data_IF_669016357340
#
_entry.id   IF_669016357340
#
_cell.length_a   1.000
_cell.length_b   1.000
_cell.length_c   1.000
_cell.angle_alpha   90.00
_cell.angle_beta   90.00
_cell.angle_gamma   90.00
#
_symmetry.space_group_name_H-M   'P 1'
#
loop_
_entity.id
_entity.type
_entity.pdbx_description
1 polymer ?
#
# COMPACT_ATOMS: atom_id res chain seq x y z
N UNK A 1 51.61 54.26 -34.14
CA UNK A 1 51.25 53.67 -32.57
C UNK A 1 49.78 52.89 -32.90
N UNK A 2 50.64 51.19 -33.05
CA UNK A 2 49.40 50.33 -33.12
C UNK A 2 48.82 49.90 -32.00
N UNK A 3 47.29 49.67 -32.06
CA UNK A 3 46.60 48.96 -30.85
C UNK A 3 46.49 47.47 -31.09
N UNK A 4 47.02 46.92 -30.23
CA UNK A 4 46.84 45.60 -30.48
C UNK A 4 45.08 45.06 -29.46
N UNK A 5 44.09 44.74 -30.56
CA UNK A 5 43.05 43.98 -29.73
C UNK A 5 42.79 42.32 -29.82
N UNK A 6 43.38 42.83 -28.55
CA UNK A 6 43.21 41.01 -28.22
C UNK A 6 42.24 39.95 -27.82
N UNK A 7 41.32 39.38 -28.82
CA UNK A 7 40.43 39.25 -28.17
C UNK A 7 40.61 37.61 -27.70
N UNK A 8 39.36 37.72 -26.73
CA UNK A 8 39.61 36.80 -25.31
C UNK A 8 38.28 36.22 -25.83
N UNK A 9 38.63 34.74 -26.35
CA UNK A 9 37.18 33.99 -26.85
C UNK A 9 36.91 33.04 -25.68
N UNK A 10 35.95 33.49 -24.89
CA UNK A 10 35.16 32.94 -23.59
C UNK A 10 34.97 31.62 -24.02
N UNK A 11 35.14 30.81 -23.41
CA UNK A 11 34.86 29.16 -23.77
C UNK A 11 33.74 29.03 -23.45
N UNK A 12 32.34 28.91 -23.24
CA UNK A 12 31.09 28.42 -22.77
C UNK A 12 31.23 26.95 -22.75
N UNK A 13 31.96 26.35 -21.40
CA UNK A 13 31.90 24.74 -21.33
C UNK A 13 30.23 24.64 -20.63
N UNK A 14 29.60 23.95 -21.47
CA UNK A 14 28.40 23.55 -21.11
C UNK A 14 28.37 22.22 -20.09
N UNK A 15 28.76 22.06 -18.85
CA UNK A 15 28.87 21.19 -17.85
C UNK A 15 27.22 20.10 -18.59
N UNK A 16 26.98 18.94 -19.43
CA UNK A 16 25.74 18.78 -19.21
C UNK A 16 25.70 17.42 -18.32
N UNK A 17 25.19 17.83 -17.11
CA UNK A 17 24.55 17.11 -15.96
C UNK A 17 23.84 16.20 -16.43
N UNK A 18 24.77 14.85 -17.07
CA UNK A 18 23.70 13.75 -17.37
C UNK A 18 22.74 13.08 -15.82
N UNK A 19 21.86 13.76 -15.62
CA UNK A 19 20.61 13.17 -14.53
C UNK A 19 20.50 11.52 -15.12
N UNK A 20 20.93 10.59 -14.08
CA UNK A 20 21.26 9.14 -14.67
C UNK A 20 19.43 8.71 -13.71
N UNK A 21 18.35 9.29 -14.69
CA UNK A 21 17.18 8.49 -14.41
C UNK A 21 17.70 7.11 -14.36
N UNK A 22 17.94 6.81 -13.62
CA UNK A 22 17.26 4.61 -13.28
C UNK A 22 16.15 4.22 -13.33
N UNK A 23 15.69 4.29 -14.84
CA UNK A 23 14.59 3.61 -15.37
C UNK A 23 14.06 2.44 -14.24
N UNK A 24 12.73 2.72 -13.84
CA UNK A 24 12.26 1.53 -13.46
C UNK A 24 12.12 0.29 -13.93
N UNK A 25 12.55 -0.69 -13.56
CA UNK A 25 12.42 -2.14 -14.15
C UNK A 25 11.39 -3.20 -13.70
N UNK A 26 10.44 -3.54 -14.56
CA UNK A 26 9.58 -4.10 -14.29
C UNK A 26 9.33 -5.51 -15.24
N UNK A 27 9.43 -6.59 -14.43
CA UNK A 27 9.65 -7.95 -14.84
C UNK A 27 8.02 -8.04 -15.60
N UNK A 28 7.67 -8.45 -16.60
CA UNK A 28 6.44 -8.47 -17.71
C UNK A 28 5.65 -9.96 -17.00
N UNK A 29 6.36 -10.67 -16.63
CA UNK A 29 5.28 -11.93 -16.01
C UNK A 29 4.75 -11.43 -14.92
N UNK A 30 5.53 -10.53 -14.10
CA UNK A 30 5.20 -9.36 -12.87
C UNK A 30 4.01 -8.49 -12.75
N UNK A 31 4.38 -7.94 -13.89
CA UNK A 31 3.23 -6.89 -14.42
C UNK A 31 2.13 -7.28 -14.47
N UNK A 32 2.05 -8.55 -15.14
CA UNK A 32 0.99 -9.21 -15.98
C UNK A 32 -0.18 -9.68 -15.12
N UNK A 33 0.59 -10.35 -14.20
CA UNK A 33 0.15 -10.79 -12.91
C UNK A 33 -0.76 -9.48 -12.24
N UNK A 34 0.02 -8.65 -11.63
CA UNK A 34 -0.18 -7.28 -10.65
C UNK A 34 -1.63 -7.15 -11.55
N UNK A 35 -1.29 -6.43 -12.97
CA UNK A 35 -2.45 -6.00 -13.58
C UNK A 35 -3.61 -6.94 -13.26
N UNK A 36 -3.36 -8.03 -13.71
CA UNK A 36 -4.69 -8.89 -13.34
C UNK A 36 -5.62 -8.72 -11.52
N UNK A 37 -4.79 -8.83 -10.79
CA UNK A 37 -4.66 -8.42 -9.63
C UNK A 37 -5.54 -7.45 -9.28
N UNK A 38 -5.08 -6.42 -10.20
CA UNK A 38 -5.81 -5.01 -10.00
C UNK A 38 -7.03 -4.88 -10.91
N UNK A 39 -7.19 -5.56 -12.14
CA UNK A 39 -8.59 -5.12 -12.69
C UNK A 39 -9.70 -6.39 -12.16
N UNK A 40 -8.98 -7.47 -11.08
CA UNK A 40 -10.32 -8.44 -10.48
C UNK A 40 -10.67 -7.17 -9.35
N UNK A 41 -9.98 -6.74 -8.58
CA UNK A 41 -10.70 -6.08 -7.49
C UNK A 41 -11.60 -4.92 -7.87
N UNK A 42 -11.34 -3.94 -9.02
CA UNK A 42 -12.00 -2.92 -9.64
C UNK A 42 -13.42 -3.26 -10.57
N UNK A 43 -12.74 -4.87 -10.78
CA UNK A 43 -14.23 -5.17 -10.87
C UNK A 43 -15.26 -5.88 -10.43
N UNK A 44 -14.66 -5.39 -8.82
CA UNK A 44 -15.90 -5.82 -7.56
C UNK A 44 -16.84 -4.37 -7.17
N UNK A 45 -18.13 -5.06 -6.99
CA UNK A 45 -18.97 -3.70 -6.48
C UNK A 45 -17.78 -3.44 -4.66
N UNK A 46 -17.85 -4.47 -4.24
CA UNK A 46 -17.31 -4.84 -2.60
C UNK A 46 -16.28 -5.89 -2.79
N UNK A 47 -15.52 -5.66 -1.43
CA UNK A 47 -14.53 -6.88 -0.93
C UNK A 47 -14.25 -6.90 0.06
N UNK A 48 -14.48 -7.91 0.68
CA UNK A 48 -14.47 -8.05 2.27
C UNK A 48 -13.33 -9.39 2.57
N UNK A 49 -12.61 -9.06 3.52
CA UNK A 49 -11.75 -9.95 3.99
C UNK A 49 -11.16 -9.84 5.46
N UNK A 50 -10.65 -10.99 6.31
CA UNK A 50 -10.50 -11.28 7.72
C UNK A 50 -8.68 -11.16 7.04
N UNK A 51 -8.10 -11.21 7.62
CA UNK A 51 -6.41 -10.65 7.83
C UNK A 51 -5.80 -11.34 9.23
N UNK A 52 -4.56 -11.44 9.51
CA UNK A 52 -3.80 -11.35 10.66
C UNK A 52 -2.56 -10.54 10.21
N UNK A 53 -2.28 -9.18 10.97
CA UNK A 53 -1.34 -8.53 11.19
C UNK A 53 -0.53 -8.86 11.58
N UNK A 54 0.94 -9.05 11.46
CA UNK A 54 2.23 -9.46 11.64
C UNK A 54 2.79 -8.43 12.09
N UNK A 55 4.02 -8.00 13.22
CA UNK A 55 4.90 -7.52 13.28
C UNK A 55 6.12 -8.11 13.94
N UNK A 56 7.55 -7.55 13.94
CA UNK A 56 8.54 -8.41 14.45
C UNK A 56 9.69 -7.65 13.53
N UNK A 57 10.71 -8.38 14.06
CA UNK A 57 12.28 -7.38 13.87
C UNK A 57 12.90 -8.67 13.38
N UNK A 58 13.43 -8.29 11.59
CA UNK A 58 14.33 -9.54 10.93
C UNK A 58 13.20 -9.48 9.89
N UNK A 59 13.42 -11.45 9.64
CA UNK A 59 12.31 -12.30 8.83
C UNK A 59 11.27 -12.47 10.30
N UNK A 60 11.55 -12.88 11.44
CA UNK A 60 10.62 -13.08 12.37
C UNK A 60 9.17 -12.16 12.95
N UNK A 61 8.32 -12.50 12.56
CA UNK A 61 7.25 -12.19 13.09
C UNK A 61 6.68 -12.62 15.06
N UNK A 62 6.55 -11.41 15.83
CA UNK A 62 6.65 -11.59 17.22
C UNK A 62 5.54 -11.38 18.22
N UNK A 63 4.45 -10.29 17.18
CA UNK A 63 3.09 -10.17 17.30
C UNK A 63 2.48 -9.85 16.47
N UNK A 64 1.17 -10.79 16.40
CA UNK A 64 0.45 -10.83 15.83
C UNK A 64 -1.33 -10.14 16.22
N UNK A 65 -1.99 -9.60 15.26
CA UNK A 65 -3.48 -8.96 15.55
C UNK A 65 -4.18 -9.20 14.71
N UNK A 66 -5.24 -9.93 15.20
CA UNK A 66 -6.26 -10.18 14.11
C UNK A 66 -7.32 -8.60 13.50
N UNK A 67 -7.47 -8.71 12.08
CA UNK A 67 -8.15 -7.83 11.61
C UNK A 67 -9.09 -7.91 10.49
N UNK A 68 -10.22 -7.16 10.16
CA UNK A 68 -11.39 -7.25 9.20
C UNK A 68 -11.40 -5.59 8.15
N UNK A 69 -11.45 -6.38 6.71
CA UNK A 69 -11.20 -5.19 6.20
C UNK A 69 -12.43 -5.46 5.05
N UNK A 70 -13.47 -4.15 4.44
CA UNK A 70 -14.18 -4.02 3.73
C UNK A 70 -14.33 -2.69 2.65
N UNK A 71 -14.38 -2.92 1.80
CA UNK A 71 -14.39 -2.01 0.91
C UNK A 71 -15.20 -2.00 -0.30
N UNK A 72 -15.77 -0.72 -0.38
CA UNK A 72 -17.09 -1.00 -1.59
C UNK A 72 -16.73 0.74 -2.42
N UNK A 73 -16.05 0.39 -3.87
CA UNK A 73 -16.01 1.53 -4.56
C UNK A 73 -14.94 2.32 -4.14
N UNK A 74 -14.66 3.70 -3.55
CA UNK A 74 -13.86 4.44 -3.19
C UNK A 74 -13.92 4.56 -1.85
N UNK A 75 -15.14 3.73 -0.80
CA UNK A 75 -15.15 3.74 0.45
C UNK A 75 -14.27 2.34 1.55
N UNK A 76 -13.90 2.50 2.48
CA UNK A 76 -13.25 1.10 3.08
C UNK A 76 -13.61 1.52 4.71
N UNK A 77 -13.59 0.33 5.19
CA UNK A 77 -13.84 -0.15 7.00
C UNK A 77 -12.98 -1.33 7.12
N UNK A 78 -11.85 -0.41 7.82
CA UNK A 78 -10.72 -1.56 8.92
C UNK A 78 -11.22 -1.53 10.21
N UNK A 79 -11.32 -2.52 10.97
CA UNK A 79 -11.00 -2.90 11.94
C UNK A 79 -9.55 -3.63 12.45
N UNK A 80 -8.86 -3.30 13.13
CA UNK A 80 -7.52 -3.73 13.76
C UNK A 80 -7.09 -3.26 15.03
N UNK A 81 -6.70 -3.62 15.83
CA UNK A 81 -5.98 -3.46 17.23
C UNK A 81 -7.30 -2.89 18.03
N UNK A 82 -8.16 -3.09 18.27
CA UNK A 82 -9.14 -1.51 18.86
C UNK A 82 -9.42 -0.56 18.30
N UNK A 83 -8.90 -0.68 16.95
CA UNK A 83 -8.87 1.09 16.08
C UNK A 83 -10.35 0.52 15.21
N UNK A 84 -11.02 1.23 14.54
CA UNK A 84 -11.89 1.19 13.34
C UNK A 84 -11.91 2.47 12.81
N UNK A 85 -11.24 2.00 11.74
CA UNK A 85 -10.89 3.36 10.35
C UNK A 85 -11.83 3.04 9.53
N UNK A 86 -12.68 4.40 9.11
CA UNK A 86 -13.67 4.52 8.16
C UNK A 86 -13.28 5.40 7.38
N UNK A 87 -13.10 5.13 5.73
CA UNK A 87 -13.12 6.37 4.64
C UNK A 87 -14.28 6.36 4.00
N UNK A 88 -15.14 7.36 4.05
CA UNK A 88 -16.57 7.66 3.54
C UNK A 88 -16.23 8.00 2.04
N UNK A 89 -15.41 8.21 1.32
CA UNK A 89 -15.60 9.01 0.06
C UNK A 89 -14.73 10.63 -0.23
N UNK A 90 -14.68 10.84 1.23
CA UNK A 90 -14.07 12.22 1.78
C UNK A 90 -13.16 12.67 2.68
N UNK A 91 -13.70 12.19 3.72
CA UNK A 91 -12.99 12.26 5.09
C UNK A 91 -12.87 10.59 5.82
N UNK A 92 -11.62 10.29 6.42
CA UNK A 92 -10.98 9.89 7.26
C UNK A 92 -11.37 9.74 8.76
N UNK A 93 -12.16 9.14 9.09
CA UNK A 93 -12.61 8.72 10.66
C UNK A 93 -11.35 7.60 11.49
N UNK A 94 -10.67 7.71 12.03
CA UNK A 94 -10.15 7.06 12.87
C UNK A 94 -10.78 6.93 14.42
N UNK A 95 -11.14 5.66 14.85
CA UNK A 95 -12.07 5.36 16.07
C UNK A 95 -10.73 5.01 16.99
N UNK A 96 -10.78 5.53 18.08
CA UNK A 96 -9.81 4.73 19.36
C UNK A 96 -11.14 4.07 20.08
N UNK A 97 -11.45 3.14 20.15
CA UNK A 97 -12.63 2.48 21.38
C UNK A 97 -11.87 3.00 22.59
N UNK A 98 -10.35 2.55 22.76
CA UNK A 98 -9.63 2.63 24.35
C UNK A 98 -9.62 3.97 24.84
N UNK A 99 -9.25 4.96 23.96
CA UNK A 99 -8.87 6.63 23.95
C UNK A 99 -10.24 7.22 24.25
N UNK A 100 -11.49 6.50 23.80
CA UNK A 100 -12.84 7.47 23.29
C UNK A 100 -12.95 8.36 22.56
N UNK A 101 -11.72 8.60 21.77
CA UNK A 101 -11.44 9.60 20.87
C UNK A 101 -11.69 9.20 18.98
N UNK A 102 -12.55 10.24 18.23
CA UNK A 102 -12.94 9.89 16.77
C UNK A 102 -11.67 11.07 16.34
N UNK A 103 -10.44 10.81 15.69
CA UNK A 103 -9.45 11.62 14.90
C UNK A 103 -10.22 11.61 13.58
N UNK A 104 -10.83 12.84 12.95
CA UNK A 104 -11.15 13.39 11.37
C UNK A 104 -10.57 13.50 10.46
N UNK A 105 -9.32 13.42 9.56
CA UNK A 105 -9.18 13.85 8.53
C UNK A 105 -9.05 13.91 6.97
N UNK A 106 -8.44 14.65 6.46
CA UNK A 106 -8.89 14.73 4.73
C UNK A 106 -7.78 13.65 4.42
N UNK A 107 -7.99 12.91 3.38
CA UNK A 107 -7.20 12.17 3.03
C UNK A 107 -5.79 12.83 2.30
N UNK A 108 -5.13 12.87 1.87
CA UNK A 108 -3.14 13.20 2.00
C UNK A 108 -2.82 12.42 0.57
N UNK A 109 -3.27 11.26 0.72
CA UNK A 109 -2.84 10.26 -0.27
C UNK A 109 -2.15 8.96 0.34
N UNK A 110 -1.77 9.38 1.37
CA UNK A 110 -0.40 8.63 2.39
C UNK A 110 -0.93 7.68 3.22
N UNK A 111 -2.06 8.04 3.48
CA UNK A 111 -3.37 7.58 5.03
C UNK A 111 -3.87 6.18 4.13
N UNK A 112 -4.39 5.97 2.80
CA UNK A 112 -4.59 4.92 2.19
C UNK A 112 -3.40 3.94 3.07
N UNK A 113 -3.29 3.64 4.16
CA UNK A 113 -2.20 3.06 5.10
C UNK A 113 -2.14 1.35 4.58
N UNK A 114 -3.32 0.61 4.41
CA UNK A 114 -3.66 -0.96 5.01
C UNK A 114 -4.31 -1.41 4.31
N UNK A 115 -4.12 -1.14 2.88
CA UNK A 115 -4.88 -1.85 1.98
C UNK A 115 -3.52 -2.62 1.38
N UNK A 116 -3.72 -4.08 1.16
CA UNK A 116 -3.39 -4.61 0.45
C UNK A 116 -2.41 -4.49 -1.23
N UNK A 117 -4.55 -3.55 -1.15
CA UNK A 117 -4.35 -3.31 -2.87
C UNK A 117 -3.43 -1.90 -3.38
N UNK A 118 -3.40 -1.22 -1.99
CA UNK A 118 -2.13 0.09 -2.83
C UNK A 118 -0.78 -0.49 -2.86
N UNK A 119 -0.59 -1.56 -2.72
CA UNK A 119 0.33 -2.00 -3.29
C UNK A 119 0.92 -2.92 -4.77
N UNK A 120 -0.46 -3.00 -5.51
CA UNK A 120 -0.42 -3.35 -6.59
C UNK A 120 -1.04 -2.01 -7.62
N UNK A 121 -1.56 -1.30 -6.82
CA UNK A 121 -2.04 0.15 -7.82
C UNK A 121 -0.05 0.76 -7.97
N UNK A 122 0.91 0.99 -6.71
CA UNK A 122 1.68 1.75 -5.91
C UNK A 122 2.84 1.18 -7.31
N UNK A 123 3.05 -0.11 -7.23
CA UNK A 123 4.24 -1.15 -8.15
C UNK A 123 4.22 -0.01 -9.24
N UNK A 124 3.13 0.85 -10.59
CA UNK A 124 3.53 1.04 -11.51
C UNK A 124 4.47 2.66 -11.07
N UNK A 125 4.45 3.08 -10.02
CA UNK A 125 5.79 3.95 -9.78
C UNK A 125 5.83 3.76 -8.53
N UNK A 126 7.71 3.85 -8.70
CA UNK A 126 8.55 4.35 -7.74
C UNK A 126 9.15 2.20 -7.03
N UNK A 127 8.83 1.12 -7.37
CA UNK A 127 9.52 0.33 -7.50
C UNK A 127 9.77 -0.71 -8.35
N UNK A 128 10.92 -1.28 -8.35
CA UNK A 128 11.85 -2.52 -9.33
C UNK A 128 10.75 -3.55 -9.26
N UNK A 129 10.05 -4.34 -9.81
CA UNK A 129 9.52 -5.61 -9.41
C UNK A 129 10.10 -6.62 -10.23
N UNK A 130 10.02 -7.68 -9.71
CA UNK A 130 10.60 -8.88 -10.19
C UNK A 130 9.73 -10.05 -9.43
N UNK A 131 9.28 -11.06 -10.74
CA UNK A 131 8.56 -12.28 -10.52
C UNK A 131 10.07 -13.21 -10.23
N UNK A 132 9.29 -13.67 -8.76
CA UNK A 132 10.35 -15.07 -7.96
C UNK A 132 9.87 -16.06 -8.30
N UNK A 133 9.29 -16.84 -8.77
CA UNK A 133 9.03 -18.33 -9.09
C UNK A 133 7.34 -18.19 -8.19
N UNK A 134 7.12 -19.81 -7.79
CA UNK A 134 5.37 -20.20 -7.10
C UNK A 134 6.08 -20.82 -6.16
N UNK A 135 5.41 -20.64 -4.95
CA UNK A 135 5.66 -21.50 -3.77
C UNK A 135 3.99 -21.32 -3.16
N UNK A 136 4.15 -22.53 -1.82
CA UNK A 136 2.80 -22.45 -1.27
C UNK A 136 3.10 -21.68 0.14
N UNK A 137 1.90 -20.88 0.55
CA UNK A 137 1.43 -20.15 1.59
C UNK A 137 0.54 -20.56 1.91
N UNK A 138 0.40 -20.95 3.06
CA UNK A 138 -0.73 -21.33 3.97
C UNK A 138 -1.26 -22.85 3.04
N UNK A 139 -0.76 -23.31 2.77
CA UNK A 139 -1.39 -24.28 1.61
C UNK A 139 -2.09 -23.78 0.30
N UNK A 140 -1.78 -22.87 -0.42
CA UNK A 140 -2.31 -21.97 -1.30
C UNK A 140 -1.02 -21.80 -2.45
N UNK A 141 -1.14 -22.60 -3.69
CA UNK A 141 -0.40 -22.59 -4.72
C UNK A 141 -0.24 -20.61 -5.36
N UNK A 142 0.74 -20.06 -5.05
CA UNK A 142 0.90 -18.95 -4.69
C UNK A 142 2.39 -17.91 -5.78
N UNK A 143 1.53 -16.84 -6.95
CA UNK A 143 3.11 -16.55 -7.39
C UNK A 143 3.29 -15.73 -6.27
N UNK A 144 5.58 -15.85 -6.45
CA UNK A 144 5.68 -14.55 -5.54
C UNK A 144 6.49 -13.40 -6.25
N UNK A 145 6.29 -12.23 -5.91
CA UNK A 145 6.42 -11.23 -6.50
C UNK A 145 7.22 -10.49 -5.42
N UNK A 146 8.34 -9.60 -5.76
CA UNK A 146 9.14 -8.49 -5.24
C UNK A 146 9.36 -7.44 -5.83
N UNK A 147 8.98 -6.35 -4.72
CA UNK A 147 9.07 -5.21 -4.98
C UNK A 147 10.08 -4.51 -4.32
N UNK A 148 11.02 -3.84 -4.59
CA UNK A 148 12.55 -2.78 -4.47
C UNK A 148 12.08 -1.85 -4.48
N UNK A 149 11.55 -0.81 -3.61
CA UNK A 149 11.58 1.14 -4.22
C UNK A 149 13.08 1.33 -4.85
N UNK A 150 12.86 2.04 -5.66
CA UNK A 150 13.10 3.09 -6.60
C UNK A 150 14.75 4.06 -5.86
N UNK A 151 13.59 4.93 -4.92
CA UNK A 151 13.84 5.71 -3.89
C UNK A 151 14.24 5.64 -2.28
N UNK A 152 14.87 6.31 -1.79
CA UNK A 152 14.99 5.48 -0.23
C UNK A 152 13.52 6.69 0.77
N UNK A 153 12.33 5.08 0.87
CA UNK A 153 11.30 5.96 1.69
C UNK A 153 11.05 4.75 2.83
N UNK A 154 12.12 4.46 3.78
CA UNK A 154 12.06 3.74 4.84
C UNK A 154 12.03 1.94 4.50
N UNK A 155 11.49 1.66 3.18
CA UNK A 155 11.31 0.38 2.63
C UNK A 155 12.14 -0.36 2.38
N UNK A 156 12.51 -1.41 2.68
CA UNK A 156 13.44 -2.36 1.84
C UNK A 156 13.00 -3.09 0.71
N UNK A 157 12.26 -3.72 1.07
CA UNK A 157 11.70 -4.44 0.55
C UNK A 157 10.35 -4.67 0.43
N UNK A 158 8.75 -4.99 -0.43
CA UNK A 158 7.89 -5.75 -0.49
C UNK A 158 7.66 -7.23 -0.97
N UNK A 159 6.85 -8.19 -0.28
CA UNK A 159 6.71 -9.23 -1.07
C UNK A 159 5.19 -9.33 -0.97
N UNK A 160 4.62 -9.91 -2.26
CA UNK A 160 3.44 -9.83 -2.45
C UNK A 160 3.41 -11.75 -2.86
N UNK A 161 2.30 -12.27 -2.31
CA UNK A 161 2.46 -14.03 -2.50
C UNK A 161 0.36 -14.07 -3.11
N UNK A 162 0.40 -14.16 -4.44
CA UNK A 162 -0.95 -14.13 -5.04
C UNK A 162 -1.24 -15.24 -5.17
N UNK A 163 -2.86 -15.87 -4.89
CA UNK A 163 -3.10 -17.19 -5.47
C UNK A 163 -3.20 -17.10 -6.87
N UNK A 164 -2.28 -18.19 -7.56
CA UNK A 164 -2.83 -19.09 -8.76
C UNK A 164 -3.53 -18.72 -9.60
N UNK A 165 -4.34 -19.53 -8.83
CA UNK A 165 -6.37 -20.04 -9.52
C UNK A 165 -6.79 -18.57 -9.34
N UNK A 166 -7.03 -17.88 -8.50
CA UNK A 166 -7.99 -17.04 -7.97
C UNK A 166 -7.41 -15.09 -8.12
N UNK A 167 -5.83 -15.09 -8.72
CA UNK A 167 -5.55 -13.96 -8.88
C UNK A 167 -5.76 -13.04 -7.68
N UNK A 168 -5.78 -13.35 -6.28
CA UNK A 168 -5.96 -12.46 -5.38
C UNK A 168 -5.06 -12.86 -4.48
N UNK A 169 -4.50 -11.42 -3.45
CA UNK A 169 -3.39 -11.58 -2.53
C UNK A 169 -3.67 -12.74 -1.53
N UNK A 170 -2.64 -13.42 -1.01
CA UNK A 170 -3.16 -14.04 0.17
C UNK A 170 -1.94 -13.35 1.41
N UNK A 171 -0.91 -13.42 0.80
CA UNK A 171 -0.05 -12.40 1.92
C UNK A 171 0.89 -11.22 1.17
N UNK A 172 1.05 -10.61 1.94
CA UNK A 172 2.28 -9.56 2.07
C UNK A 172 2.83 -9.49 2.77
N UNK A 173 4.33 -9.25 2.72
CA UNK A 173 5.56 -8.64 3.66
C UNK A 173 5.94 -8.33 3.11
N UNK A 174 6.20 -6.46 4.11
CA UNK A 174 7.26 -5.51 4.53
C UNK A 174 8.34 -5.37 5.12
N UNK A 175 9.32 -5.40 4.78
CA UNK A 175 10.74 -5.12 5.33
C UNK A 175 11.41 -3.55 5.08
N UNK A 176 11.54 -3.23 6.44
CA UNK A 176 11.72 -1.83 6.61
C UNK A 176 13.45 -1.47 6.48
N UNK A 177 13.81 -0.46 6.52
CA UNK A 177 15.40 -0.31 6.39
C UNK A 177 15.66 -0.08 8.04
N UNK A 178 14.57 -0.46 9.18
CA UNK A 178 15.06 -0.24 10.22
C UNK A 178 15.15 -1.77 11.03
N UNK A 179 15.39 -2.28 10.05
CA UNK A 179 15.27 -4.22 10.37
C UNK A 179 13.75 -4.27 10.60
N UNK A 180 12.70 -3.63 10.51
CA UNK A 180 11.27 -4.29 11.29
C UNK A 180 10.42 -5.11 9.98
N UNK A 181 9.57 -5.76 10.03
CA UNK A 181 8.87 -6.35 9.28
C UNK A 181 7.43 -6.07 9.71
N UNK A 182 6.84 -6.20 8.95
CA UNK A 182 5.26 -6.15 8.59
C UNK A 182 4.52 -7.07 7.39
N UNK A 183 3.40 -7.92 8.18
CA UNK A 183 2.89 -8.65 7.35
C UNK A 183 1.37 -8.93 7.46
N UNK A 184 1.05 -9.14 6.43
CA UNK A 184 -0.61 -9.30 5.98
C UNK A 184 -0.86 -10.75 5.93
N UNK A 185 -1.85 -11.48 6.29
CA UNK A 185 -1.85 -12.65 5.83
C UNK A 185 -3.33 -12.67 5.68
N UNK A 186 -3.58 -12.60 4.55
CA UNK A 186 -5.20 -12.71 4.23
C UNK A 186 -6.10 -13.75 3.83
N UNK A 187 -7.09 -14.21 4.67
CA UNK A 187 -7.79 -15.51 5.03
C UNK A 187 -9.56 -14.82 4.87
N UNK A 188 -10.51 -15.89 4.55
CA UNK A 188 -12.22 -15.36 4.53
C UNK A 188 -12.46 -14.91 3.70
N UNK A 189 -11.99 -14.27 2.33
CA UNK A 189 -11.38 -13.82 1.07
C UNK A 189 -13.33 -13.91 0.63
N UNK A 190 -14.09 -12.29 0.64
CA UNK A 190 -15.59 -12.35 -0.05
C UNK A 190 -15.68 -11.66 -1.18
N UNK A 191 -16.47 -11.42 -2.12
CA UNK A 191 -16.40 -10.68 -3.17
C UNK A 191 -18.06 -10.34 -3.45
N UNK A 192 -18.55 -9.02 -3.89
CA UNK A 192 -19.89 -8.76 -4.15
C UNK A 192 -21.09 -9.36 -3.05
N UNK A 193 -20.86 -8.76 -2.07
CA UNK A 193 -21.40 -9.07 -0.71
C UNK A 193 -22.74 -8.48 -0.69
N UNK A 194 -23.87 -8.37 0.32
CA UNK A 194 -25.06 -7.59 0.35
C UNK A 194 -24.37 -6.78 1.49
N UNK A 195 -23.76 -5.27 1.50
CA UNK A 195 -23.26 -4.59 2.33
C UNK A 195 -24.60 -3.59 2.52
N UNK A 196 -24.68 -3.26 3.77
CA UNK A 196 -25.08 -2.17 4.49
C UNK A 196 -23.96 -1.05 4.28
N UNK A 197 -24.53 0.31 3.50
CA UNK A 197 -23.95 1.47 2.75
C UNK A 197 -23.46 2.06 4.31
N UNK A 198 -24.45 2.18 5.17
CA UNK A 198 -24.36 2.85 6.17
C UNK A 198 -22.93 2.41 7.28
N UNK A 199 -22.99 1.07 7.11
CA UNK A 199 -21.35 1.08 7.36
C UNK A 199 -19.94 1.90 6.85
N UNK A 200 -19.91 2.28 6.04
CA UNK A 200 -19.07 3.49 5.74
C UNK A 200 -18.91 4.82 5.52
N UNK A 201 -20.14 4.92 6.78
CA UNK A 201 -20.56 6.62 7.54
C UNK A 201 -20.14 6.64 8.63
N UNK A 202 -19.60 7.80 9.30
CA UNK A 202 -19.23 7.83 10.85
C UNK A 202 -20.71 8.45 10.68
N UNK A 203 -21.01 7.59 12.09
CA UNK A 203 -22.53 8.28 12.86
C UNK A 203 -22.04 9.00 14.11
N UNK A 204 -22.04 10.35 14.47
CA UNK A 204 -21.83 10.63 15.64
C UNK A 204 -22.46 10.26 16.79
N UNK A 205 -23.91 9.81 16.42
CA UNK A 205 -24.62 9.37 17.61
C UNK A 205 -24.30 8.17 18.46
N UNK A 206 -23.59 7.17 17.56
CA UNK A 206 -23.30 6.21 17.83
C UNK A 206 -22.06 6.22 18.55
N UNK A 207 -20.77 7.54 19.11
CA UNK A 207 -19.88 8.38 19.61
C UNK A 207 -20.34 9.20 20.42
N UNK A 208 -21.55 9.17 21.03
CA UNK A 208 -21.62 10.78 21.82
C UNK A 208 -20.88 11.25 23.07
N UNK A 209 -19.85 10.25 23.65
CA UNK A 209 -19.16 10.66 24.40
C UNK A 209 -17.75 10.09 24.39
N UNK A 210 -17.41 10.29 22.75
CA UNK A 210 -16.36 10.25 22.50
C UNK A 210 -16.00 11.63 22.16
N UNK A 211 -14.01 12.27 22.05
CA UNK A 211 -13.60 13.35 21.69
C UNK A 211 -13.70 13.35 20.44
N UNK A 212 -14.28 14.47 19.37
CA UNK A 212 -14.20 14.45 18.13
C UNK A 212 -13.07 15.64 17.42
N UNK A 213 -11.65 15.32 17.28
CA UNK A 213 -10.96 15.70 16.65
C UNK A 213 -10.93 16.30 14.99
N UNK A 214 -10.66 17.39 14.65
CA UNK A 214 -10.79 17.58 13.42
C UNK A 214 -8.99 18.14 12.61
N UNK A 215 -8.64 17.65 11.41
CA UNK A 215 -7.46 17.65 11.75
C UNK A 215 -7.34 18.47 10.04
#
# INVERSE_FOLDING_TARGET
>A
MEIILKKITLGLFTVATVASFSAQKVDAKAKTLLDAVSNQYKAKNNVYFKFVYGTGNGKKVTRTEPGIFYSAKDKYKLKIMGTEQIFDGNKIYNISAEDQEVTVAKPTGSEQMFSPLNYIEEYKKGYNVKYMGKLTVNGVKSDYIKLTPTTKNGIKEVNLFINDAKKQIVKLEQFSSDNSVSVIAISDYKENQTLNNAMFTFDKNQYKNYIVTEL
#
